data_IF_276103137548
#
_entry.id   IF_276103137548
#
_cell.length_a   1.000
_cell.length_b   1.000
_cell.length_c   1.000
_cell.angle_alpha   90.00
_cell.angle_beta   90.00
_cell.angle_gamma   90.00
#
_symmetry.space_group_name_H-M   'P 1'
#
loop_
_entity.id
_entity.type
_entity.pdbx_description
1 polymer ?
#
# COMPACT_ATOMS: atom_id res chain seq x y z
N UNK A 1 19.56 7.72 -9.97
CA UNK A 1 18.30 8.73 -9.62
C UNK A 1 17.41 8.44 -9.67
N UNK A 2 15.92 8.39 -9.03
CA UNK A 2 14.58 8.86 -8.66
C UNK A 2 14.21 8.69 -10.03
N UNK A 3 14.50 10.07 -10.56
CA UNK A 3 14.05 10.53 -12.00
C UNK A 3 13.98 10.15 -12.95
N UNK A 4 15.09 9.34 -13.23
CA UNK A 4 15.21 8.13 -14.44
C UNK A 4 14.54 7.30 -14.45
N UNK A 5 13.71 6.86 -13.46
CA UNK A 5 13.13 5.66 -13.17
C UNK A 5 11.59 5.77 -14.06
N UNK A 6 11.24 6.84 -14.00
CA UNK A 6 9.95 6.91 -14.43
C UNK A 6 9.35 7.37 -16.11
N UNK A 7 10.57 6.50 -17.20
CA UNK A 7 10.49 7.00 -18.37
C UNK A 7 9.37 6.16 -19.22
N UNK A 8 8.20 6.46 -19.26
CA UNK A 8 6.98 5.71 -20.08
C UNK A 8 6.27 4.81 -19.45
N UNK A 9 5.48 3.97 -19.88
CA UNK A 9 4.23 2.97 -19.50
C UNK A 9 5.15 1.72 -18.94
N UNK A 10 5.56 2.36 -17.37
CA UNK A 10 7.10 1.49 -16.88
C UNK A 10 6.69 1.11 -15.18
N UNK A 11 7.24 -0.56 -15.32
CA UNK A 11 7.56 -1.10 -13.82
C UNK A 11 9.09 -0.32 -13.67
N UNK A 12 8.81 0.20 -12.02
CA UNK A 12 9.42 0.75 -11.03
C UNK A 12 10.86 -0.27 -11.88
N UNK A 13 12.07 0.20 -11.86
CA UNK A 13 13.39 -0.81 -11.84
C UNK A 13 13.90 -0.64 -10.35
N UNK A 14 13.58 0.22 -9.25
CA UNK A 14 13.78 0.42 -8.06
C UNK A 14 13.03 -0.70 -7.10
N UNK A 15 14.27 -1.81 -6.59
CA UNK A 15 13.63 -2.93 -5.87
C UNK A 15 13.74 -1.63 -4.39
N UNK A 16 12.29 -2.19 -3.36
CA UNK A 16 12.05 -1.35 -2.51
C UNK A 16 12.76 -2.48 -1.15
N UNK A 17 13.22 -2.09 -0.16
CA UNK A 17 13.99 -2.88 0.87
C UNK A 17 14.87 -4.19 0.31
N UNK A 18 14.82 -5.09 1.04
CA UNK A 18 15.89 -6.33 0.90
C UNK A 18 15.42 -7.64 0.88
N UNK A 19 15.54 -8.83 0.11
CA UNK A 19 15.30 -9.87 0.15
C UNK A 19 14.31 -10.34 1.95
N UNK A 20 15.51 -10.19 2.91
CA UNK A 20 15.31 -10.41 4.33
C UNK A 20 14.18 -9.64 4.90
N UNK A 21 14.10 -8.14 4.24
CA UNK A 21 13.06 -6.90 4.68
C UNK A 21 12.75 -6.38 3.96
N UNK A 22 11.43 -6.86 3.31
CA UNK A 22 10.86 -6.60 1.39
C UNK A 22 9.99 -5.36 1.99
N UNK A 23 10.22 -4.45 2.86
CA UNK A 23 9.92 -3.24 3.51
C UNK A 23 10.76 -2.08 2.88
N UNK A 24 10.10 -0.97 2.78
CA UNK A 24 10.63 0.27 2.47
C UNK A 24 9.43 1.50 2.62
N UNK A 25 10.17 2.54 3.89
CA UNK A 25 9.55 3.56 4.30
C UNK A 25 10.10 4.73 3.73
N UNK A 26 9.75 5.90 3.07
CA UNK A 26 9.58 6.89 2.67
C UNK A 26 8.95 8.44 2.87
N UNK A 27 9.55 9.51 3.07
CA UNK A 27 8.90 10.77 3.86
C UNK A 27 9.04 11.81 2.79
N UNK A 28 8.01 11.48 1.89
CA UNK A 28 8.21 12.02 0.56
C UNK A 28 7.34 14.13 0.54
N UNK A 29 8.35 14.63 0.28
CA UNK A 29 7.89 16.07 -0.16
C UNK A 29 7.46 16.09 -1.37
N UNK A 30 6.37 16.43 -2.15
CA UNK A 30 6.30 16.31 -3.43
C UNK A 30 6.73 17.11 -4.28
N UNK A 31 6.55 18.50 -3.54
CA UNK A 31 7.46 20.18 -4.26
C UNK A 31 9.28 19.44 -4.44
N UNK A 32 9.93 18.49 -4.20
CA UNK A 32 11.14 18.44 -4.33
C UNK A 32 10.95 17.49 -5.79
N UNK A 33 10.11 16.89 -6.52
CA UNK A 33 10.16 16.42 -7.45
C UNK A 33 9.73 17.24 -8.77
N UNK A 34 10.01 17.27 -10.00
CA UNK A 34 9.62 18.49 -10.84
C UNK A 34 8.25 18.43 -11.26
N UNK A 35 7.89 19.21 -11.17
CA UNK A 35 6.58 19.65 -11.40
C UNK A 35 5.23 19.33 -10.47
N UNK A 36 6.06 18.95 -9.16
CA UNK A 36 5.36 18.50 -7.56
C UNK A 36 4.43 17.02 -8.50
N UNK A 37 5.12 16.01 -9.22
CA UNK A 37 4.75 15.06 -9.70
C UNK A 37 5.46 13.94 -9.77
N UNK A 38 5.02 12.47 -9.21
CA UNK A 38 5.31 11.53 -9.75
C UNK A 38 4.38 11.11 -10.40
N UNK A 39 5.28 10.80 -11.87
CA UNK A 39 4.06 10.58 -13.02
C UNK A 39 4.46 8.83 -12.94
N UNK A 40 3.11 8.65 -14.17
CA UNK A 40 2.56 7.40 -14.36
C UNK A 40 4.41 6.09 -14.04
N UNK A 41 4.06 5.09 -12.69
CA UNK A 41 4.90 4.32 -12.90
C UNK A 41 3.43 3.11 -12.01
N UNK A 42 4.35 2.15 -12.05
CA UNK A 42 3.78 0.59 -11.35
C UNK A 42 4.81 -0.13 -11.18
N UNK A 43 4.59 -0.96 -9.92
CA UNK A 43 5.77 -2.09 -9.17
C UNK A 43 4.86 -3.66 -8.54
N UNK A 44 5.32 -3.94 -8.23
CA UNK A 44 5.22 -4.99 -7.91
C UNK A 44 4.75 -5.01 -6.35
N UNK A 45 5.33 -4.17 -5.29
CA UNK A 45 4.95 -3.96 -3.61
C UNK A 45 3.69 -3.74 -4.01
N UNK A 46 3.56 -3.82 -2.85
CA UNK A 46 1.82 -2.78 -2.37
C UNK A 46 2.53 -1.68 -1.46
N UNK A 47 1.37 -0.44 -1.70
CA UNK A 47 1.71 0.79 -1.71
C UNK A 47 0.95 1.20 -0.56
N UNK A 48 0.68 1.94 0.57
CA UNK A 48 0.12 2.57 1.73
C UNK A 48 0.44 4.38 1.43
N UNK A 49 -0.02 5.20 1.34
CA UNK A 49 0.32 6.37 1.11
C UNK A 49 -0.88 7.33 2.55
N UNK A 50 -0.05 8.12 3.51
CA UNK A 50 -0.70 9.00 4.09
C UNK A 50 -0.64 10.34 3.45
N UNK A 51 -1.34 11.38 3.55
CA UNK A 51 -1.47 12.40 3.44
C UNK A 51 -1.32 13.47 4.92
N UNK A 52 -0.20 13.71 4.90
CA UNK A 52 -0.20 14.38 6.51
C UNK A 52 0.08 16.20 6.24
N UNK A 53 -0.02 16.64 5.20
CA UNK A 53 -0.04 18.02 4.78
C UNK A 53 -0.39 18.06 3.30
N UNK A 54 -1.58 19.37 2.79
CA UNK A 54 -1.48 19.27 1.67
C UNK A 54 -2.79 18.73 0.91
N UNK A 55 -3.10 18.53 -0.19
CA UNK A 55 -3.88 18.08 -0.99
C UNK A 55 -3.01 17.27 -2.54
N UNK A 56 -3.63 16.01 -2.66
CA UNK A 56 -2.70 15.31 -3.38
C UNK A 56 -4.06 14.71 -4.85
N UNK A 57 -3.72 15.12 -5.69
CA UNK A 57 -4.59 14.15 -7.11
C UNK A 57 -3.71 13.59 -7.28
N UNK A 58 -4.22 12.01 -7.46
CA UNK A 58 -4.46 10.86 -7.84
C UNK A 58 -4.66 10.32 -9.66
N UNK A 59 -4.09 9.92 -10.26
CA UNK A 59 -4.31 9.24 -11.71
C UNK A 59 -4.31 7.60 -10.90
N UNK A 60 -5.18 6.61 -11.06
CA UNK A 60 -5.01 5.20 -10.75
C UNK A 60 -6.12 4.59 -11.92
N UNK A 61 -5.19 4.08 -13.13
CA UNK A 61 -6.14 3.40 -14.27
C UNK A 61 -6.61 4.74 -14.43
N UNK A 62 -7.93 4.60 -14.49
CA UNK A 62 -8.87 5.78 -15.06
C UNK A 62 -9.53 6.88 -14.35
N UNK A 63 -9.52 6.06 -13.31
CA UNK A 63 -9.74 7.20 -12.25
C UNK A 63 -8.80 8.36 -11.44
N UNK A 64 -9.50 9.63 -11.32
CA UNK A 64 -8.95 10.97 -10.80
C UNK A 64 -9.69 11.18 -9.60
N UNK A 65 -8.93 11.42 -8.43
CA UNK A 65 -9.56 11.96 -7.63
C UNK A 65 -8.74 12.67 -6.68
N UNK A 66 -8.98 13.62 -5.52
CA UNK A 66 -8.05 14.55 -4.45
C UNK A 66 -8.28 13.79 -2.97
N UNK A 67 -7.17 13.74 -2.23
CA UNK A 67 -7.18 13.40 -1.18
C UNK A 67 -6.56 14.46 -0.54
N UNK A 68 -6.98 14.76 0.78
CA UNK A 68 -6.77 15.81 1.65
C UNK A 68 -5.98 15.48 3.12
N UNK A 69 -5.46 16.52 3.84
CA UNK A 69 -4.99 16.03 4.64
C UNK A 69 -5.66 15.06 6.09
N UNK A 70 -5.27 14.29 6.35
CA UNK A 70 -5.81 13.52 7.56
C UNK A 70 -5.94 12.06 6.58
N UNK A 71 -6.14 11.52 5.57
CA UNK A 71 -6.91 10.33 4.42
C UNK A 71 -5.39 9.93 4.14
N UNK A 72 -5.96 8.52 3.76
CA UNK A 72 -4.85 7.86 2.96
C UNK A 72 -5.22 6.99 1.81
N UNK A 73 -4.23 5.77 1.29
CA UNK A 73 -5.23 4.92 0.35
C UNK A 73 -3.93 4.06 0.07
N UNK A 74 -4.15 2.81 -0.10
CA UNK A 74 -3.88 1.28 -0.09
C UNK A 74 -3.65 1.52 -1.91
N UNK A 75 -3.00 1.33 -2.42
CA UNK A 75 -2.48 0.77 -3.87
C UNK A 75 -1.76 -0.48 -3.85
N UNK A 76 -3.02 -1.66 -4.61
CA UNK A 76 -2.33 -2.44 -4.95
C UNK A 76 -1.55 -3.16 -6.07
N UNK A 77 -0.64 -4.24 -6.01
CA UNK A 77 0.05 -5.06 -6.58
C UNK A 77 -0.14 -4.31 -8.58
N UNK A 78 1.32 -4.02 -8.90
CA UNK A 78 1.07 -3.92 -10.57
C UNK A 78 0.02 -2.95 -11.13
N UNK A 79 -0.57 -2.13 -9.72
CA UNK A 79 -1.21 -0.62 -10.51
C UNK A 79 -0.79 0.50 -10.80
N UNK A 80 -1.11 1.03 -12.11
CA UNK A 80 -0.56 1.83 -12.56
C UNK A 80 -1.33 2.87 -11.77
N UNK A 81 -0.37 3.67 -11.35
CA UNK A 81 -0.32 5.34 -10.84
C UNK A 81 0.49 5.66 -11.34
N UNK A 82 -0.45 7.88 -10.56
CA UNK A 82 0.15 8.71 -10.88
C UNK A 82 -0.15 9.83 -10.21
N UNK A 83 0.58 10.45 -9.07
CA UNK A 83 0.02 11.57 -8.30
C UNK A 83 0.81 13.21 -8.24
N UNK A 84 0.28 14.11 -8.04
CA UNK A 84 0.46 15.68 -8.33
C UNK A 84 -0.32 15.95 -7.04
N UNK A 85 0.70 17.48 -6.89
CA UNK A 85 -0.13 18.20 -6.04
C UNK A 85 0.06 20.00 -6.64
N UNK A 86 -0.74 20.61 -6.31
CA UNK A 86 -0.31 21.85 -7.13
C UNK A 86 0.52 22.88 -6.09
N UNK A 87 0.70 22.09 -4.76
CA UNK A 87 1.23 22.74 -3.62
C UNK A 87 1.94 22.07 -3.23
N UNK A 88 2.85 22.42 -1.52
CA UNK A 88 3.34 21.53 -0.50
C UNK A 88 2.62 21.25 -0.29
N UNK A 89 2.88 18.80 -0.10
CA UNK A 89 2.47 18.41 0.21
C UNK A 89 2.91 17.08 0.44
N UNK A 90 2.97 16.87 1.93
CA UNK A 90 3.87 15.86 2.98
C UNK A 90 3.25 14.59 2.83
N UNK A 91 3.69 13.56 2.08
CA UNK A 91 3.04 12.08 2.27
C UNK A 91 3.94 11.36 2.20
N UNK A 92 3.89 10.96 3.89
CA UNK A 92 4.79 9.72 3.83
C UNK A 92 4.09 8.46 3.50
N UNK A 93 5.04 7.47 3.10
CA UNK A 93 4.42 5.86 2.67
C UNK A 93 5.64 5.12 2.76
N UNK A 94 4.84 3.81 2.71
CA UNK A 94 6.15 3.00 2.76
C UNK A 94 5.21 1.79 1.95
N UNK A 95 6.23 1.24 0.83
CA UNK A 95 6.32 -0.07 0.50
C UNK A 95 6.46 -1.61 0.78
N UNK A 96 6.00 -2.77 -0.17
CA UNK A 96 6.26 -3.75 0.64
C UNK A 96 5.86 -5.06 -0.07
N UNK A 97 6.47 -5.97 -0.28
CA UNK A 97 6.08 -7.13 -0.96
C UNK A 97 4.91 -7.83 0.19
N UNK A 98 4.28 -8.42 -0.66
CA UNK A 98 3.08 -9.06 -0.07
C UNK A 98 3.65 -10.58 0.99
N UNK A 99 4.49 -10.90 0.24
CA UNK A 99 5.31 -12.13 1.19
C UNK A 99 6.05 -11.42 2.82
N UNK A 100 5.95 -10.03 2.71
CA UNK A 100 6.63 -9.77 4.00
C UNK A 100 5.24 -9.84 5.35
N UNK A 101 4.00 -9.84 4.95
CA UNK A 101 2.81 -9.85 5.70
C UNK A 101 3.28 -11.57 5.93
N UNK A 102 3.25 -12.49 5.09
CA UNK A 102 3.58 -13.99 5.38
C UNK A 102 3.98 -14.38 4.56
N UNK A 103 4.52 -15.45 5.26
CA UNK A 103 5.47 -16.53 3.56
C UNK A 103 4.51 -17.33 2.82
N UNK A 104 4.79 -16.82 1.60
CA UNK A 104 3.82 -17.12 0.12
C UNK A 104 3.44 -18.85 0.65
N UNK A 105 4.00 -19.46 1.06
CA UNK A 105 3.37 -21.27 1.37
C UNK A 105 2.83 -21.03 2.87
N UNK A 106 2.44 -20.20 3.09
CA UNK A 106 1.95 -20.09 4.57
C UNK A 106 -0.07 -20.21 3.84
N UNK A 107 -0.54 -20.52 5.69
CA UNK A 107 -2.22 -20.31 4.85
C UNK A 107 -2.75 -19.12 5.35
N UNK A 108 -1.65 -18.50 6.25
CA UNK A 108 -1.59 -16.88 5.86
C UNK A 108 -1.85 -16.03 4.58
N UNK A 109 -1.16 -16.28 4.09
CA UNK A 109 -0.94 -15.72 2.89
C UNK A 109 -2.08 -16.04 1.85
N UNK A 110 -2.20 -17.83 1.60
CA UNK A 110 -2.75 -18.03 0.77
C UNK A 110 -4.65 -17.53 1.11
N UNK A 111 -4.83 -17.56 2.42
CA UNK A 111 -6.47 -17.46 2.87
C UNK A 111 -6.76 -15.30 3.23
N UNK A 112 -5.20 -15.24 3.25
CA UNK A 112 -5.69 -13.53 3.60
C UNK A 112 -5.10 -12.05 2.76
N UNK A 113 -4.13 -12.80 2.08
CA UNK A 113 -3.44 -12.06 1.13
C UNK A 113 -3.98 -12.09 -0.07
N UNK A 114 -3.58 -13.69 -0.73
CA UNK A 114 -3.56 -13.66 -2.26
C UNK A 114 -4.90 -13.63 -2.66
N UNK A 115 -6.42 -13.52 -1.83
CA UNK A 115 -7.28 -12.68 -2.45
C UNK A 115 -7.49 -11.45 -2.86
N UNK A 116 -7.03 -10.49 -1.86
CA UNK A 116 -6.80 -9.14 -1.92
C UNK A 116 -6.11 -8.89 -3.45
N UNK A 117 -5.28 -9.11 -3.64
CA UNK A 117 -3.69 -8.87 -4.52
C UNK A 117 -4.26 -9.38 -5.57
N UNK A 118 -4.98 -10.81 -5.95
CA UNK A 118 -5.09 -11.60 -7.16
C UNK A 118 -6.70 -10.91 -7.50
N UNK A 119 -7.16 -9.93 -6.70
CA UNK A 119 -8.64 -9.83 -6.68
C UNK A 119 -8.63 -8.15 -8.06
N UNK A 120 -9.51 -7.83 -8.82
CA UNK A 120 -9.40 -6.72 -9.37
C UNK A 120 -9.75 -5.00 -8.90
N UNK A 121 -9.54 -5.26 -7.40
CA UNK A 121 -9.46 -3.99 -6.64
C UNK A 121 -7.92 -3.58 -6.67
N UNK A 122 -8.30 -1.95 -7.20
CA UNK A 122 -6.92 -1.28 -7.90
C UNK A 122 -6.29 -0.79 -6.77
N UNK A 123 -7.24 0.04 -6.10
CA UNK A 123 -6.83 0.58 -4.45
C UNK A 123 -8.57 0.78 -3.71
N UNK A 124 -7.69 1.07 -2.51
CA UNK A 124 -8.57 1.69 -1.32
C UNK A 124 -8.44 2.93 -0.85
N UNK A 125 -9.64 3.98 -1.00
CA UNK A 125 -9.47 4.98 -0.32
C UNK A 125 -10.23 5.11 1.34
N UNK A 126 -8.75 5.61 2.09
CA UNK A 126 -9.24 5.78 3.70
C UNK A 126 -9.59 7.17 4.03
N UNK A 127 -10.85 7.40 4.35
CA UNK A 127 -11.05 8.67 4.65
C UNK A 127 -11.64 8.94 6.50
N UNK A 128 -11.19 9.97 6.94
CA UNK A 128 -10.87 9.97 8.54
C UNK A 128 -12.30 10.05 8.97
N UNK A 129 -13.16 10.04 8.57
CA UNK A 129 -14.55 10.32 9.06
C UNK A 129 -14.84 8.86 8.85
N UNK A 130 -14.75 7.99 8.39
CA UNK A 130 -15.34 6.96 8.32
C UNK A 130 -14.75 6.02 8.68
N UNK A 131 -15.21 4.87 10.26
CA UNK A 131 -14.46 4.36 11.30
C UNK A 131 -14.10 3.54 11.11
N UNK A 132 -14.08 2.75 10.48
CA UNK A 132 -13.13 1.31 10.30
C UNK A 132 -11.66 2.02 9.47
N UNK A 133 -12.21 2.94 8.61
CA UNK A 133 -11.23 3.62 7.77
C UNK A 133 -10.47 4.60 8.94
N UNK A 134 -10.92 5.31 10.00
CA UNK A 134 -9.95 6.27 10.59
C UNK A 134 -8.98 5.15 11.50
N UNK A 135 -9.68 4.08 11.40
CA UNK A 135 -9.00 2.98 12.28
C UNK A 135 -7.42 2.48 11.56
N UNK A 136 -7.66 1.85 10.16
CA UNK A 136 -6.39 1.95 9.22
C UNK A 136 -5.56 3.31 9.48
N UNK A 137 -6.06 4.58 8.80
CA UNK A 137 -5.16 5.49 9.03
C UNK A 137 -4.80 5.69 10.87
N UNK A 138 -4.88 5.40 11.58
CA UNK A 138 -4.12 5.58 13.29
C UNK A 138 -3.18 4.34 13.22
N UNK A 139 -3.03 3.22 12.35
CA UNK A 139 -2.69 1.84 12.23
C UNK A 139 -1.11 2.93 11.23
N UNK A 140 -1.59 3.47 10.13
CA UNK A 140 -0.86 3.65 9.36
C UNK A 140 0.14 5.00 10.21
N UNK A 141 -0.07 5.23 11.15
CA UNK A 141 0.55 6.37 11.81
C UNK A 141 1.06 5.97 12.40
N UNK A 142 0.82 5.00 13.61
CA UNK A 142 1.81 3.95 14.20
C UNK A 142 2.92 3.68 12.93
N UNK A 143 2.87 3.09 12.02
CA UNK A 143 3.72 2.42 11.45
C UNK A 143 4.95 3.32 10.72
N UNK A 144 4.48 4.59 10.13
CA UNK A 144 5.69 5.58 9.95
C UNK A 144 6.21 6.35 11.12
N UNK A 145 5.80 5.94 12.92
CA UNK A 145 6.10 6.39 13.75
C UNK A 145 7.13 5.42 14.28
N UNK A 146 7.20 4.35 13.90
CA UNK A 146 7.84 3.12 14.47
C UNK A 146 9.09 2.93 13.27
N UNK A 147 9.24 3.77 12.32
CA UNK A 147 10.30 3.79 11.95
C UNK A 147 11.28 4.97 12.51
N UNK A 148 11.46 5.73 13.69
CA UNK A 148 11.94 6.40 14.47
C UNK A 148 12.76 5.61 15.31
N UNK A 149 11.81 4.36 15.54
CA UNK A 149 12.48 2.83 16.43
C UNK A 149 13.48 2.39 16.18
N UNK A 150 14.61 2.83 16.86
CA UNK A 150 15.66 2.23 16.74
C UNK A 150 16.50 0.50 17.32
N UNK A 151 15.58 0.19 18.04
CA UNK A 151 15.60 -1.42 18.44
C UNK A 151 14.96 -2.19 18.17
N UNK A 152 13.22 -1.65 17.47
CA UNK A 152 12.74 -2.84 17.69
C UNK A 152 11.41 -2.32 16.32
N UNK A 153 12.32 -1.58 15.38
CA UNK A 153 11.75 -1.05 14.16
C UNK A 153 10.72 -2.32 13.53
N UNK A 154 11.46 -3.23 12.93
CA UNK A 154 11.41 -4.25 11.96
C UNK A 154 9.95 -4.92 12.68
N UNK A 155 10.44 -5.64 13.96
CA UNK A 155 9.52 -6.45 14.23
C UNK A 155 8.22 -5.64 15.05
N UNK A 156 8.20 -4.24 15.13
CA UNK A 156 7.00 -3.40 15.42
C UNK A 156 6.19 -3.39 13.78
N UNK A 157 6.97 -2.54 13.28
CA UNK A 157 6.53 -2.82 11.45
C UNK A 157 5.71 -4.08 11.00
N UNK A 158 6.28 -5.16 11.39
CA UNK A 158 5.50 -6.48 10.85
C UNK A 158 4.48 -6.87 11.69
N UNK A 159 4.51 -6.49 13.21
CA UNK A 159 3.19 -6.49 13.72
C UNK A 159 2.24 -5.61 13.16
N UNK A 160 2.63 -4.06 13.22
CA UNK A 160 1.38 -3.52 13.07
C UNK A 160 0.74 -3.59 11.54
N UNK A 161 1.18 -3.94 10.66
CA UNK A 161 1.01 -4.20 9.37
C UNK A 161 0.17 -5.36 9.11
N UNK A 162 0.82 -6.16 10.21
CA UNK A 162 -0.67 -7.59 10.20
C UNK A 162 -1.60 -7.26 10.16
N UNK A 163 -1.64 -6.04 11.91
CA UNK A 163 -2.52 -5.16 12.04
C UNK A 163 -3.36 -4.86 11.07
N UNK A 164 -2.99 -3.87 10.54
CA UNK A 164 -3.54 -3.28 9.07
C UNK A 164 -3.95 -4.06 7.69
N UNK A 165 -3.44 -5.29 7.85
CA UNK A 165 -4.17 -6.12 6.97
C UNK A 165 -5.63 -6.44 7.14
N UNK A 166 -5.41 -7.41 8.71
CA UNK A 166 -6.67 -7.59 8.94
C UNK A 166 -7.98 -7.00 9.55
N UNK A 167 -7.81 -5.22 9.38
CA UNK A 167 -8.77 -4.54 9.10
C UNK A 167 -9.31 -4.24 7.92
N UNK A 168 -7.97 -4.48 6.85
CA UNK A 168 -9.17 -4.33 5.31
C UNK A 168 -9.39 -5.61 5.11
N UNK A 169 -8.58 -6.43 5.57
CA UNK A 169 -9.32 -8.18 5.16
C UNK A 169 -10.80 -8.15 5.45
N UNK A 170 -11.00 -7.49 6.71
CA UNK A 170 -12.49 -7.06 7.88
C UNK A 170 -13.65 -6.53 6.93
N UNK A 171 -13.23 -5.78 6.41
CA UNK A 171 -14.29 -4.18 5.69
C UNK A 171 -14.19 -4.56 4.39
N UNK A 172 -13.42 -5.31 3.49
CA UNK A 172 -13.48 -5.61 2.19
C UNK A 172 -14.43 -6.45 1.95
N UNK A 173 -15.33 -6.46 0.98
CA UNK A 173 -15.92 -7.71 0.80
C UNK A 173 -15.28 -8.19 -1.05
N UNK A 174 -14.19 -8.93 -0.63
CA UNK A 174 -13.90 -9.97 -1.95
C UNK A 174 -14.58 -10.96 -1.80
N UNK A 175 -15.39 -11.52 -2.88
CA UNK A 175 -15.95 -12.53 -3.22
C UNK A 175 -14.94 -13.53 -3.54
N UNK A 176 -14.58 -14.59 -2.97
CA UNK A 176 -13.59 -15.83 -2.96
C UNK A 176 -14.74 -16.10 -4.07
N UNK A 177 -13.42 -16.66 -5.34
CA UNK A 177 -14.25 -17.96 -6.24
C UNK A 177 -14.36 -19.32 -5.18
N UNK A 178 -15.68 -19.67 -5.12
CA UNK A 178 -15.58 -20.84 -4.67
C UNK A 178 -14.82 -21.81 -5.22
N UNK A 179 -13.61 -21.94 -4.71
CA UNK A 179 -12.69 -23.32 -5.17
C UNK A 179 -13.50 -24.63 -4.85
N UNK A 180 -13.86 -25.38 -5.42
CA UNK A 180 -14.44 -26.60 -5.60
C UNK A 180 -13.97 -27.12 -4.07
N UNK A 181 -14.97 -27.36 -3.32
CA UNK A 181 -14.21 -28.35 -2.25
C UNK A 181 -14.84 -29.51 -2.35
N UNK A 182 -13.91 -30.45 -3.34
CA UNK A 182 -13.84 -31.84 -3.29
C UNK A 182 -13.29 -32.66 -2.37
N UNK A 183 -14.05 -32.62 -1.23
CA UNK A 183 -14.04 -33.88 -0.34
C UNK A 183 -13.92 -34.90 -0.91
N UNK A 184 -12.63 -35.67 -1.07
CA UNK A 184 -13.23 -37.20 -1.35
C UNK A 184 -13.22 -37.40 -0.24
N UNK A 185 -14.83 -38.23 -0.15
CA UNK A 185 -15.26 -39.57 0.93
C UNK A 185 -13.96 -40.55 0.16
N UNK A 186 -13.04 -40.80 0.99
CA UNK A 186 -12.56 -42.41 0.28
C UNK A 186 -12.98 -43.04 1.69
N UNK A 187 -14.60 -44.05 1.39
CA UNK A 187 -14.86 -45.15 2.37
C UNK A 187 -13.75 -46.21 2.75
#
# INVERSE_FOLDING_TARGET
DVRDTYRGLHMEAVQHGSNRYPFQFYYEDLSVFDFNCIEWHWHTELEFIFIESGTVTFWIGEDRFDLTEGNGIFINTKVLHRFYSPSKALIPNFVFMPSFIAPRDSLIYQKYILPIISSPLPFLIFHKEICWQAKVLSIMRQIISAQDSVSTKELLTSSLLQNLWLEIFENTDISYPEEHQEYSTAS
#
